data_IF_359378281595
#
_entry.id   IF_359378281595
#
_cell.length_a   1.000
_cell.length_b   1.000
_cell.length_c   1.000
_cell.angle_alpha   90.00
_cell.angle_beta   90.00
_cell.angle_gamma   90.00
#
_symmetry.space_group_name_H-M   'P 1'
#
loop_
_entity.id
_entity.type
_entity.pdbx_description
1 polymer ?
#
# COMPACT_ATOMS: atom_id res chain seq x y z
N UNK A 1 -10.48 -48.84 -2.41
CA UNK A 1 -10.49 -48.86 -0.93
C UNK A 1 -10.52 -47.71 -0.53
N UNK A 2 -11.83 -47.18 0.28
CA UNK A 2 -12.24 -46.08 0.48
C UNK A 2 -12.07 -45.83 1.92
N UNK A 3 -10.88 -44.73 2.20
CA UNK A 3 -10.55 -44.46 3.61
C UNK A 3 -11.40 -43.42 4.47
N UNK A 4 -12.73 -43.42 4.95
CA UNK A 4 -13.12 -42.55 6.08
C UNK A 4 -12.12 -42.00 7.08
N UNK A 5 -12.27 -40.40 6.83
CA UNK A 5 -11.33 -39.84 7.95
C UNK A 5 -12.53 -38.95 8.64
N UNK A 6 -12.82 -39.56 9.72
CA UNK A 6 -13.44 -38.72 11.22
C UNK A 6 -12.47 -37.41 11.76
N UNK A 7 -12.66 -36.36 11.47
CA UNK A 7 -12.25 -35.36 11.97
C UNK A 7 -12.55 -34.89 13.34
N UNK A 8 -12.39 -35.51 14.54
CA UNK A 8 -12.86 -34.91 16.16
C UNK A 8 -13.00 -33.01 16.04
N UNK A 9 -14.30 -32.96 16.36
CA UNK A 9 -14.48 -31.78 16.76
C UNK A 9 -14.42 -31.57 18.77
N UNK A 10 -13.25 -30.47 18.99
CA UNK A 10 -12.88 -30.52 20.13
C UNK A 10 -12.70 -29.14 20.62
N UNK A 11 -13.61 -28.54 21.18
CA UNK A 11 -13.85 -27.37 22.59
C UNK A 11 -12.38 -27.14 22.84
N UNK A 12 -12.47 -25.12 22.74
CA UNK A 12 -11.99 -24.43 23.47
C UNK A 12 -12.32 -23.74 24.07
N UNK A 13 -12.53 -23.28 25.73
CA UNK A 13 -13.36 -22.62 26.18
C UNK A 13 -13.29 -21.51 26.40
N UNK A 14 -13.93 -20.51 26.45
CA UNK A 14 -13.64 -19.11 27.34
C UNK A 14 -13.29 -18.62 27.99
N UNK A 15 -12.26 -18.13 28.31
CA UNK A 15 -11.07 -17.34 29.10
C UNK A 15 -11.74 -16.00 29.29
N UNK A 16 -12.32 -15.56 29.95
CA UNK A 16 -12.69 -13.51 30.09
C UNK A 16 -11.46 -13.54 31.20
N UNK A 17 -11.12 -12.64 31.18
CA UNK A 17 -10.44 -12.06 32.49
C UNK A 17 -10.73 -10.12 32.37
N UNK A 18 -11.53 -10.16 33.12
CA UNK A 18 -11.35 -8.58 33.21
C UNK A 18 -10.33 -8.08 34.31
N UNK A 19 -9.90 -6.82 34.07
CA UNK A 19 -8.97 -6.12 35.08
C UNK A 19 -9.18 -4.80 35.08
N UNK A 20 -10.07 -4.60 36.30
CA UNK A 20 -10.17 -3.13 36.87
C UNK A 20 -9.29 -2.15 36.56
N UNK A 21 -9.79 -0.90 35.79
CA UNK A 21 -9.28 0.28 36.54
C UNK A 21 -8.26 0.74 37.83
N UNK A 22 -7.55 1.57 37.24
CA UNK A 22 -6.13 2.16 37.74
C UNK A 22 -6.54 3.80 37.39
N UNK A 23 -7.38 4.28 37.87
CA UNK A 23 -7.22 5.70 38.11
C UNK A 23 -5.92 6.11 39.37
N UNK A 24 -4.82 6.75 38.19
CA UNK A 24 -3.94 7.59 39.14
C UNK A 24 -3.78 9.25 38.66
N UNK A 25 -4.12 10.09 39.13
CA UNK A 25 -4.04 11.58 38.95
C UNK A 25 -2.82 11.69 38.82
N UNK A 26 -2.41 12.66 37.62
CA UNK A 26 -1.24 13.62 37.31
C UNK A 26 -1.50 14.91 36.95
N UNK A 27 -1.25 15.18 38.49
CA UNK A 27 -1.80 17.23 38.95
C UNK A 27 -0.12 17.99 38.52
N UNK A 28 -0.32 18.51 37.81
CA UNK A 28 0.45 19.64 37.83
C UNK A 28 2.16 19.88 36.77
N UNK A 29 1.83 20.11 35.65
CA UNK A 29 2.62 21.44 35.33
C UNK A 29 2.36 22.48 34.48
N UNK A 30 2.01 23.72 35.00
CA UNK A 30 1.63 24.89 34.18
C UNK A 30 3.04 25.70 33.75
N UNK A 31 2.86 25.44 32.52
CA UNK A 31 3.80 26.93 32.04
C UNK A 31 3.15 27.45 30.90
N UNK A 32 2.59 28.55 30.41
CA UNK A 32 2.20 29.02 29.45
C UNK A 32 2.87 29.96 28.76
N UNK A 33 4.27 29.80 27.72
CA UNK A 33 4.51 30.09 27.50
C UNK A 33 3.46 30.46 26.26
N UNK A 34 3.01 31.40 26.09
CA UNK A 34 2.36 32.07 24.95
C UNK A 34 3.56 32.55 23.62
N UNK A 35 4.01 31.57 23.16
CA UNK A 35 4.39 31.28 22.13
C UNK A 35 3.18 31.51 20.98
N UNK A 36 3.36 33.02 20.08
CA UNK A 36 2.54 33.17 19.09
C UNK A 36 2.92 32.79 17.65
N UNK A 37 2.16 31.15 18.11
CA UNK A 37 2.65 31.07 16.33
C UNK A 37 1.96 32.09 15.33
N UNK A 38 2.77 32.31 14.68
CA UNK A 38 2.60 32.95 13.62
C UNK A 38 2.04 32.32 12.27
N UNK A 39 0.74 31.79 11.92
CA UNK A 39 -0.11 31.48 10.86
C UNK A 39 0.68 31.92 9.67
N UNK A 40 1.86 31.16 9.61
CA UNK A 40 2.13 31.11 8.58
C UNK A 40 1.46 30.37 7.58
N UNK A 41 0.74 30.98 6.51
CA UNK A 41 -0.10 30.12 5.98
C UNK A 41 0.33 30.01 4.45
N UNK A 42 0.42 28.52 4.73
CA UNK A 42 1.32 27.17 3.78
C UNK A 42 0.88 28.34 2.60
N UNK A 43 0.54 29.10 1.39
CA UNK A 43 0.18 28.96 0.32
C UNK A 43 0.49 27.61 -0.63
N UNK A 44 -0.86 26.76 -0.56
CA UNK A 44 -0.61 25.65 -0.87
C UNK A 44 -0.10 25.92 -2.40
N UNK A 45 1.02 25.00 -2.89
CA UNK A 45 1.52 25.45 -3.62
C UNK A 45 0.91 24.74 -4.72
N UNK A 46 0.72 25.19 -5.65
CA UNK A 46 0.19 24.25 -7.49
C UNK A 46 -0.21 23.21 -6.98
N UNK A 47 -1.16 22.43 -7.41
CA UNK A 47 -1.58 21.13 -8.41
C UNK A 47 -0.86 20.75 -9.09
N UNK A 48 0.50 20.34 -8.44
CA UNK A 48 1.16 19.71 -9.21
C UNK A 48 0.62 18.27 -10.20
N UNK A 49 0.00 18.95 -11.67
CA UNK A 49 0.12 17.78 -12.87
C UNK A 49 0.70 16.48 -12.68
N UNK A 50 -0.24 15.52 -12.30
CA UNK A 50 0.56 14.15 -12.80
C UNK A 50 1.14 14.20 -13.83
N UNK A 51 2.06 13.05 -13.97
CA UNK A 51 2.29 13.30 -15.32
C UNK A 51 2.02 11.11 -15.95
N UNK A 52 1.33 11.12 -16.61
CA UNK A 52 0.55 10.37 -17.15
C UNK A 52 1.42 9.44 -17.86
N UNK A 53 1.23 8.13 -17.99
CA UNK A 53 2.29 6.91 -19.02
C UNK A 53 1.14 6.21 -19.09
N UNK A 54 1.25 5.97 -20.53
CA UNK A 54 0.39 5.19 -21.21
C UNK A 54 1.24 3.81 -21.54
N UNK A 55 1.03 2.20 -21.37
CA UNK A 55 1.68 1.16 -21.65
C UNK A 55 0.61 0.24 -21.96
N UNK A 56 1.50 -0.27 -23.06
CA UNK A 56 0.85 -1.82 -23.87
C UNK A 56 1.28 -3.05 -22.86
N UNK A 57 0.36 -3.65 -22.60
CA UNK A 57 1.27 -5.00 -21.90
C UNK A 57 0.54 -6.56 -22.51
N UNK A 58 1.34 -7.23 -22.81
CA UNK A 58 1.34 -8.26 -23.45
C UNK A 58 0.37 -9.16 -22.51
N UNK A 59 -0.43 -9.93 -22.26
CA UNK A 59 -1.82 -10.81 -21.26
C UNK A 59 -0.56 -11.81 -21.33
N UNK A 60 -0.08 -12.66 -21.93
CA UNK A 60 0.95 -13.76 -21.80
C UNK A 60 1.65 -13.90 -20.81
N UNK A 61 2.57 -12.77 -21.78
CA UNK A 61 4.16 -12.48 -20.94
C UNK A 61 3.74 -11.85 -19.42
N UNK A 62 2.80 -10.77 -19.28
CA UNK A 62 2.59 -10.76 -17.53
C UNK A 62 2.26 -11.52 -16.58
N UNK A 63 1.26 -12.94 -17.64
CA UNK A 63 1.05 -13.64 -16.71
C UNK A 63 1.90 -15.01 -16.70
N UNK A 64 2.58 -15.16 -17.81
CA UNK A 64 4.09 -15.82 -17.48
C UNK A 64 4.95 -15.42 -16.42
N UNK A 65 4.77 -13.86 -16.30
CA UNK A 65 6.07 -13.18 -15.28
C UNK A 65 5.52 -13.81 -14.26
N UNK A 66 3.85 -13.53 -13.84
CA UNK A 66 3.31 -13.68 -12.60
C UNK A 66 3.23 -14.96 -12.08
N UNK A 67 3.44 -15.77 -12.44
CA UNK A 67 3.56 -17.34 -12.57
C UNK A 67 4.84 -18.19 -12.39
N UNK A 68 5.41 -17.14 -13.00
CA UNK A 68 7.42 -17.48 -12.72
C UNK A 68 7.79 -17.38 -11.61
N UNK A 69 9.39 -17.33 -11.33
CA UNK A 69 9.82 -17.69 -10.13
C UNK A 69 9.44 -16.78 -9.27
N UNK A 70 8.29 -17.34 -7.71
CA UNK A 70 8.49 -16.66 -6.89
C UNK A 70 10.00 -15.70 -6.42
N UNK A 71 10.91 -15.94 -6.55
CA UNK A 71 12.10 -14.87 -6.29
C UNK A 71 12.04 -13.74 -6.78
N UNK A 72 11.75 -13.91 -8.82
CA UNK A 72 11.90 -12.17 -9.35
C UNK A 72 10.75 -11.42 -9.25
N UNK A 73 9.52 -11.82 -8.58
CA UNK A 73 8.65 -11.08 -7.99
C UNK A 73 8.50 -11.28 -5.99
N UNK A 74 9.65 -11.27 -5.85
CA UNK A 74 9.38 -11.01 -4.30
C UNK A 74 9.74 -9.31 -4.09
N UNK A 75 9.04 -8.25 -3.52
CA UNK A 75 9.57 -7.01 -3.24
C UNK A 75 8.70 -6.99 -1.82
N UNK A 76 9.44 -5.98 -1.19
CA UNK A 76 9.40 -5.34 0.35
C UNK A 76 8.43 -4.19 -0.14
N UNK A 77 7.08 -4.17 1.16
CA UNK A 77 6.51 -2.47 0.38
C UNK A 77 6.01 -2.29 2.32
N UNK A 78 6.91 -0.96 2.29
CA UNK A 78 6.98 -0.62 3.54
C UNK A 78 5.74 0.44 3.40
N UNK A 79 5.86 0.54 4.54
CA UNK A 79 4.47 1.80 4.94
C UNK A 79 5.14 2.75 4.70
N UNK A 80 5.00 4.47 4.61
CA UNK A 80 5.35 5.68 5.02
C UNK A 80 4.69 6.47 6.03
N UNK A 81 4.70 6.73 6.89
CA UNK A 81 4.21 7.50 7.98
C UNK A 81 4.79 9.24 7.65
N UNK A 82 3.70 9.85 7.17
CA UNK A 82 3.95 11.16 7.05
C UNK A 82 3.77 11.93 8.19
N UNK A 83 4.90 12.66 8.54
CA UNK A 83 5.15 13.33 10.25
C UNK A 83 4.45 14.61 10.38
N UNK A 84 3.83 14.86 8.88
CA UNK A 84 2.87 16.44 9.16
C UNK A 84 1.60 16.57 8.51
N UNK A 85 0.99 15.82 7.81
CA UNK A 85 -0.23 15.62 7.04
C UNK A 85 -1.52 14.83 7.80
N UNK A 86 -1.92 15.71 8.45
CA UNK A 86 -3.37 15.22 9.06
C UNK A 86 -4.13 14.63 8.60
N UNK A 87 -4.07 14.88 7.18
CA UNK A 87 -4.71 14.52 6.28
C UNK A 87 -4.71 13.33 5.35
N UNK A 88 -3.53 12.28 5.55
CA UNK A 88 -2.76 11.40 5.30
C UNK A 88 -3.91 10.20 5.51
N UNK A 89 -5.50 10.13 4.68
CA UNK A 89 -6.41 9.36 4.79
C UNK A 89 -6.28 8.23 4.85
N UNK A 90 -4.93 7.94 3.80
CA UNK A 90 -4.94 6.00 3.39
C UNK A 90 -3.51 6.07 3.70
N UNK A 91 -2.96 4.73 4.06
CA UNK A 91 -1.53 4.57 3.91
C UNK A 91 -0.95 4.77 2.33
N UNK A 92 0.75 4.88 2.56
CA UNK A 92 0.92 5.34 1.40
C UNK A 92 2.15 3.55 1.33
N UNK A 93 2.75 3.36 0.00
CA UNK A 93 4.12 1.76 0.63
C UNK A 93 5.10 2.55 -0.19
N UNK A 94 6.40 2.49 0.30
CA UNK A 94 7.60 2.52 -0.45
C UNK A 94 7.81 0.98 -1.63
N UNK A 95 8.05 0.75 -2.29
CA UNK A 95 8.29 -0.65 -2.96
C UNK A 95 9.82 -0.49 -2.90
N UNK A 96 10.71 -1.80 -2.50
CA UNK A 96 11.96 -2.15 -2.70
C UNK A 96 12.03 -3.50 -3.07
N UNK A 97 13.26 -3.35 -3.44
CA UNK A 97 13.63 -4.62 -3.81
C UNK A 97 12.98 -5.29 -5.21
N UNK A 98 12.82 -4.43 -6.06
CA UNK A 98 12.19 -4.72 -7.24
C UNK A 98 13.31 -4.90 -8.59
N UNK A 99 12.97 -6.39 -9.11
CA UNK A 99 13.91 -6.75 -9.77
C UNK A 99 14.05 -6.54 -11.33
N UNK A 100 15.39 -6.52 -12.07
CA UNK A 100 14.63 -6.55 -13.70
C UNK A 100 14.11 -7.95 -13.58
N UNK A 101 13.72 -7.88 -14.86
CA UNK A 101 12.49 -9.15 -15.46
C UNK A 101 11.56 -9.77 -14.93
N UNK A 102 11.08 -8.41 -13.64
CA UNK A 102 9.55 -8.90 -12.85
C UNK A 102 8.55 -8.50 -13.06
N UNK A 103 7.42 -8.78 -12.87
CA UNK A 103 5.88 -8.21 -12.74
C UNK A 103 6.16 -6.48 -12.71
N UNK A 104 6.92 -6.19 -11.68
CA UNK A 104 6.76 -4.80 -11.05
C UNK A 104 7.66 -4.16 -12.24
N UNK A 105 8.54 -4.21 -13.01
CA UNK A 105 9.40 -3.68 -13.93
C UNK A 105 8.14 -3.36 -15.15
N UNK A 106 7.93 -4.37 -15.68
CA UNK A 106 6.68 -4.46 -16.60
C UNK A 106 5.57 -3.81 -16.37
N UNK A 107 5.39 -3.29 -15.22
CA UNK A 107 3.95 -2.32 -14.97
C UNK A 107 5.14 -0.85 -14.87
N UNK A 108 6.39 -0.56 -15.38
CA UNK A 108 7.44 0.60 -15.00
C UNK A 108 7.04 0.97 -13.61
N UNK A 109 6.70 -0.02 -12.67
CA UNK A 109 7.56 0.53 -11.37
C UNK A 109 8.74 0.39 -10.95
N UNK A 110 9.10 0.84 -9.94
CA UNK A 110 10.94 0.80 -9.46
C UNK A 110 11.53 1.16 -8.09
N UNK A 111 12.42 -0.06 -7.89
CA UNK A 111 12.67 0.45 -6.27
C UNK A 111 12.56 1.94 -6.14
N UNK A 112 11.86 1.91 -5.04
CA UNK A 112 11.70 3.78 -4.12
C UNK A 112 10.77 4.29 -4.79
N UNK A 113 10.01 3.50 -5.46
CA UNK A 113 8.76 4.10 -6.24
C UNK A 113 7.71 4.62 -4.65
N UNK A 114 7.21 5.21 -4.51
CA UNK A 114 5.64 5.26 -3.72
C UNK A 114 4.85 4.83 -3.96
N UNK A 115 4.01 3.76 -4.05
CA UNK A 115 2.10 3.36 -4.44
C UNK A 115 1.57 4.62 -3.76
N UNK A 116 0.72 4.77 -4.04
CA UNK A 116 -0.12 5.87 -3.69
C UNK A 116 -2.08 5.16 -3.99
N UNK A 117 -2.16 4.87 -5.10
CA UNK A 117 -3.19 4.08 -5.38
C UNK A 117 -2.90 3.02 -6.74
N UNK A 118 -4.40 2.25 -6.83
CA UNK A 118 -4.57 1.20 -8.55
C UNK A 118 -6.10 1.05 -8.64
N UNK A 119 -6.38 1.71 -9.57
CA UNK A 119 -8.26 1.79 -10.22
C UNK A 119 -8.74 2.59 -8.93
N UNK A 120 -8.57 3.61 -8.71
CA UNK A 120 -8.83 4.51 -7.44
C UNK A 120 -9.08 3.99 -6.23
N UNK A 121 -8.50 2.76 -5.89
CA UNK A 121 -8.71 2.07 -4.72
C UNK A 121 -7.29 2.62 -4.06
N UNK A 122 -7.55 2.77 -2.98
CA UNK A 122 -5.95 3.12 -2.05
C UNK A 122 -6.11 1.54 -1.44
N UNK A 123 -4.83 1.56 -1.28
CA UNK A 123 -4.46 -0.05 -0.28
C UNK A 123 -4.34 0.13 1.39
N UNK A 124 -5.12 -0.38 1.97
CA UNK A 124 -5.21 -0.18 3.22
C UNK A 124 -3.79 -1.32 4.15
N UNK A 125 -3.52 -2.25 3.05
CA UNK A 125 -2.37 -3.26 2.96
C UNK A 125 -1.78 -3.66 2.01
N UNK A 126 -0.34 -4.25 2.29
CA UNK A 126 0.24 -4.95 1.12
C UNK A 126 -0.17 -5.80 0.22
N UNK A 127 -0.85 -6.78 1.33
CA UNK A 127 -1.78 -7.69 0.50
C UNK A 127 -2.84 -7.74 -0.95
N UNK A 128 -3.36 -6.76 -0.45
CA UNK A 128 -4.27 -5.83 -1.37
C UNK A 128 -3.41 -5.48 -2.95
N UNK A 129 -2.01 -5.01 -2.83
CA UNK A 129 -1.72 -4.55 -3.89
C UNK A 129 -1.60 -5.87 -4.62
N UNK A 130 -1.08 -7.18 -3.91
CA UNK A 130 -0.42 -8.09 -4.50
C UNK A 130 -2.07 -8.55 -4.92
N UNK A 131 -2.73 -8.61 -4.26
CA UNK A 131 -4.27 -9.46 -5.10
C UNK A 131 -4.82 -8.63 -5.93
N UNK A 132 -4.99 -7.18 -6.18
CA UNK A 132 -5.00 -6.53 -7.15
C UNK A 132 -4.12 -6.89 -8.42
N UNK A 133 -2.23 -6.80 -8.33
CA UNK A 133 -1.60 -7.74 -9.73
C UNK A 133 -2.27 -9.58 -10.02
N UNK A 134 -2.65 -9.69 -9.55
CA UNK A 134 -4.01 -11.11 -9.93
C UNK A 134 -4.93 -10.87 -10.36
N UNK A 135 -5.82 -9.55 -10.23
CA UNK A 135 -6.87 -9.49 -11.34
C UNK A 135 -6.60 -8.39 -12.40
N UNK A 136 -5.53 -7.43 -12.25
CA UNK A 136 -5.84 -6.58 -13.26
C UNK A 136 -5.37 -7.32 -14.56
N UNK A 137 -4.97 -8.53 -15.30
CA UNK A 137 -4.92 -9.01 -16.23
C UNK A 137 -6.21 -9.25 -17.20
N UNK A 138 -6.98 -9.76 -15.60
CA UNK A 138 -8.53 -10.20 -15.93
C UNK A 138 -9.28 -8.72 -16.87
N UNK A 139 -8.66 -7.76 -16.57
CA UNK A 139 -9.23 -6.51 -17.02
C UNK A 139 -8.48 -5.87 -18.19
N UNK A 140 -9.81 -5.24 -19.45
CA UNK A 140 -8.82 -4.75 -20.35
C UNK A 140 -7.79 -3.07 -20.10
N UNK A 141 -8.17 -3.43 -19.41
CA UNK A 141 -7.16 -1.49 -18.58
C UNK A 141 -7.10 -1.85 -17.20
N UNK A 142 -6.39 -0.93 -16.98
CA UNK A 142 -6.07 -1.06 -15.67
C UNK A 142 -5.19 0.70 -15.35
N UNK A 143 -5.07 1.31 -13.70
CA UNK A 143 -4.74 2.16 -13.61
C UNK A 143 -3.75 1.92 -12.39
N UNK A 144 -2.41 2.41 -12.35
CA UNK A 144 -1.43 2.74 -10.72
C UNK A 144 -1.12 4.02 -10.65
N UNK A 145 -1.18 5.01 -9.74
CA UNK A 145 -0.36 5.98 -9.57
C UNK A 145 0.38 5.81 -8.29
N UNK A 146 1.53 6.64 -8.62
CA UNK A 146 2.89 6.17 -7.56
C UNK A 146 3.37 7.64 -7.69
N UNK A 147 4.52 7.89 -6.13
CA UNK A 147 5.06 8.57 -6.61
C UNK A 147 6.56 8.56 -6.42
N UNK A 148 7.45 9.08 -7.50
CA UNK A 148 8.73 8.75 -8.01
C UNK A 148 9.65 10.18 -7.65
N UNK A 149 10.19 10.33 -6.91
CA UNK A 149 11.28 11.72 -6.56
C UNK A 149 10.60 12.48 -5.87
N UNK A 150 9.32 12.66 -5.72
CA UNK A 150 8.58 13.55 -4.98
C UNK A 150 7.25 13.98 -6.27
N UNK A 151 7.51 13.28 -7.11
CA UNK A 151 6.62 13.90 -8.36
C UNK A 151 5.35 13.22 -8.45
N UNK A 152 4.38 13.16 -8.55
CA UNK A 152 3.23 12.61 -9.28
C UNK A 152 3.15 11.78 -10.50
N UNK A 153 3.01 10.30 -10.69
CA UNK A 153 2.87 9.37 -12.24
C UNK A 153 1.47 9.11 -12.22
N UNK A 154 1.20 8.41 -13.34
CA UNK A 154 -0.19 7.62 -13.35
C UNK A 154 0.13 6.84 -14.63
N UNK A 155 0.33 5.68 -14.55
CA UNK A 155 0.27 4.49 -15.14
C UNK A 155 -0.78 4.47 -15.82
N UNK A 156 -1.38 4.18 -16.69
CA UNK A 156 -2.57 3.28 -17.42
C UNK A 156 -1.84 2.49 -18.51
N UNK A 157 -2.38 1.44 -17.97
CA UNK A 157 -2.31 -0.17 -18.47
C UNK A 157 -3.49 -0.61 -19.52
N UNK A 158 -3.19 -0.99 -20.91
CA UNK A 158 -3.94 -1.56 -21.60
C UNK A 158 -3.29 -3.11 -22.25
N UNK A 159 -4.15 -4.29 -22.06
CA UNK A 159 -3.74 -5.47 -22.20
C UNK A 159 -4.22 -5.90 -23.04
N UNK A 160 -3.25 -7.05 -24.33
CA UNK A 160 -3.42 -7.11 -25.35
C UNK A 160 -3.13 -8.42 -25.27
#
# INVERSE_FOLDING_TARGET
>A
MKKNFKISQSFFTSLTISCLLGCANFAGITSSSSARVEEVAVKRETAILAKVVDLKINSSQYLDLLKGSPEKNKIRLVKIFSSGTIDQVYPEYRLFDVRDNSIYTLLGLKTADILVSAQEITFSSPQKFFGYLTIIPKQKFGKIEIRRNGLPLVFNYSFY
#
